data_IF_289628346006
#
_entry.id   IF_289628346006
#
_cell.length_a   1.000
_cell.length_b   1.000
_cell.length_c   1.000
_cell.angle_alpha   90.00
_cell.angle_beta   90.00
_cell.angle_gamma   90.00
#
_symmetry.space_group_name_H-M   'P 1'
#
loop_
_entity.id
_entity.type
_entity.pdbx_description
1 polymer ?
#
# COMPACT_ATOMS: atom_id res chain seq x y z
N UNK A 1 22.53 11.34 7.22
CA UNK A 1 22.06 10.20 7.86
C UNK A 1 20.67 9.50 6.63
N UNK A 2 20.71 8.68 6.80
CA UNK A 2 19.39 7.85 5.44
C UNK A 2 18.51 7.36 6.42
N UNK A 3 17.47 7.02 6.25
CA UNK A 3 16.07 5.85 6.73
C UNK A 3 16.32 4.72 5.83
N UNK A 4 16.93 3.90 6.30
CA UNK A 4 17.11 2.49 5.62
C UNK A 4 15.64 1.44 5.09
N UNK A 5 14.97 2.18 6.26
CA UNK A 5 13.55 1.05 6.41
C UNK A 5 12.61 2.34 7.37
N UNK A 6 11.39 2.79 6.29
CA UNK A 6 10.43 3.70 7.43
C UNK A 6 9.47 2.72 9.00
N UNK A 7 9.74 3.62 9.54
CA UNK A 7 9.04 2.74 10.81
C UNK A 7 8.18 3.28 11.60
N UNK A 8 7.16 3.27 12.73
CA UNK A 8 6.67 3.92 13.78
C UNK A 8 6.99 5.60 14.02
N UNK A 9 8.34 5.19 14.05
CA UNK A 9 8.90 6.97 14.29
C UNK A 9 8.74 8.15 12.78
N UNK A 10 8.18 8.73 12.53
CA UNK A 10 8.12 9.56 11.34
C UNK A 10 9.23 10.12 10.86
N UNK A 11 9.53 10.20 9.54
CA UNK A 11 10.83 11.05 9.28
C UNK A 11 11.13 12.28 9.78
N UNK A 12 10.00 13.20 9.68
CA UNK A 12 9.76 14.40 9.64
C UNK A 12 10.43 14.92 11.68
N UNK A 13 9.59 13.77 12.39
CA UNK A 13 10.36 13.36 13.70
C UNK A 13 11.58 13.27 13.87
N UNK A 14 12.22 12.56 12.59
CA UNK A 14 13.70 12.72 13.09
C UNK A 14 14.74 13.47 12.40
N UNK A 15 14.01 14.16 11.54
CA UNK A 15 14.32 15.63 10.72
C UNK A 15 14.56 16.77 11.80
N UNK A 16 13.73 16.53 12.87
CA UNK A 16 13.41 17.55 13.98
C UNK A 16 14.79 17.77 14.54
N UNK A 17 15.25 16.97 14.90
CA UNK A 17 16.37 16.03 16.00
C UNK A 17 18.11 16.25 15.30
N UNK A 18 17.95 15.73 14.16
CA UNK A 18 18.86 15.36 13.46
C UNK A 18 19.53 16.15 12.14
N UNK A 19 18.63 16.58 11.82
CA UNK A 19 18.59 17.69 10.31
C UNK A 19 18.07 16.59 9.10
N UNK A 20 18.38 17.46 7.77
CA UNK A 20 17.67 16.75 6.67
C UNK A 20 18.06 14.77 6.54
N UNK A 21 17.20 14.12 6.31
CA UNK A 21 17.11 12.85 6.53
C UNK A 21 17.01 12.07 4.97
N UNK A 22 17.91 11.39 4.49
CA UNK A 22 17.33 10.67 3.11
C UNK A 22 16.30 9.62 3.36
N UNK A 23 15.78 8.86 2.79
CA UNK A 23 14.81 7.84 2.62
C UNK A 23 15.38 7.22 1.46
N UNK A 24 15.29 5.76 2.27
CA UNK A 24 15.71 4.75 0.95
C UNK A 24 14.46 4.03 0.32
N UNK A 25 14.26 4.43 -1.13
CA UNK A 25 12.82 3.75 -1.75
C UNK A 25 13.11 2.48 -1.77
N UNK A 26 12.27 1.52 -1.24
CA UNK A 26 12.13 0.16 -2.02
C UNK A 26 11.96 0.00 -3.46
N UNK A 27 12.85 -0.69 -3.80
CA UNK A 27 12.55 -1.44 -5.96
C UNK A 27 11.13 -1.74 -6.25
N UNK A 28 10.38 -1.49 -5.67
CA UNK A 28 8.99 -1.25 -6.70
C UNK A 28 8.63 0.17 -7.08
N UNK A 29 9.52 0.76 -6.86
CA UNK A 29 9.35 2.21 -7.43
C UNK A 29 10.04 2.82 -8.20
N UNK A 30 10.94 1.60 -9.08
CA UNK A 30 11.84 2.99 -10.40
C UNK A 30 11.17 2.81 -11.49
N UNK A 31 10.76 3.60 -12.29
CA UNK A 31 11.75 4.06 -13.36
C UNK A 31 12.65 4.71 -13.19
N UNK A 32 13.99 4.28 -13.56
CA UNK A 32 15.40 5.20 -13.91
C UNK A 32 15.34 6.52 -14.27
N UNK A 33 15.44 7.34 -13.59
CA UNK A 33 16.53 8.26 -13.86
C UNK A 33 17.77 8.30 -13.39
N UNK A 34 18.88 8.49 -14.46
CA UNK A 34 20.18 8.61 -13.80
C UNK A 34 20.72 9.35 -13.41
N UNK A 35 21.70 8.44 -12.71
CA UNK A 35 23.14 9.29 -11.44
C UNK A 35 24.14 8.09 -11.88
N UNK A 36 24.27 8.80 -12.45
CA UNK A 36 26.43 8.05 -13.03
C UNK A 36 26.81 8.57 -11.36
N UNK A 37 27.60 8.24 -11.41
CA UNK A 37 29.09 8.34 -10.26
C UNK A 37 28.74 8.17 -9.15
N UNK A 38 28.65 7.10 -8.28
CA UNK A 38 29.50 6.76 -7.04
C UNK A 38 29.75 5.35 -6.76
N UNK A 39 30.90 4.69 -7.04
CA UNK A 39 31.74 3.22 -7.22
C UNK A 39 31.22 2.31 -5.37
N UNK A 40 30.90 1.40 -6.07
CA UNK A 40 31.40 0.09 -5.24
C UNK A 40 30.92 0.44 -4.11
N UNK A 41 30.70 -0.52 -3.52
CA UNK A 41 30.59 -1.77 -2.41
C UNK A 41 29.21 -2.46 -2.26
N UNK A 42 29.17 -3.58 -2.57
CA UNK A 42 27.53 -4.42 -2.40
C UNK A 42 27.64 -4.89 -0.98
N UNK A 43 27.66 -3.65 0.20
CA UNK A 43 26.62 -4.34 1.31
C UNK A 43 25.49 -5.00 1.10
N UNK A 44 25.11 -6.37 0.82
CA UNK A 44 23.53 -6.29 1.45
C UNK A 44 23.46 -6.72 2.97
N UNK A 45 22.15 -5.44 3.19
CA UNK A 45 22.35 -5.25 4.38
C UNK A 45 21.52 -6.45 4.56
N UNK A 46 21.23 -6.73 6.07
CA UNK A 46 20.91 -8.25 6.60
C UNK A 46 19.16 -7.68 6.61
N UNK A 47 18.44 -7.15 5.71
CA UNK A 47 17.34 -6.82 5.97
C UNK A 47 16.27 -7.18 5.35
N UNK A 48 17.15 -8.02 4.10
CA UNK A 48 15.78 -8.51 3.30
C UNK A 48 15.99 -10.43 3.83
N UNK A 49 16.26 -10.78 5.11
CA UNK A 49 16.07 -11.97 5.21
C UNK A 49 14.56 -12.21 6.70
N UNK A 50 14.14 -11.39 6.69
CA UNK A 50 12.55 -11.18 7.28
C UNK A 50 11.78 -11.25 6.31
N UNK A 51 11.20 -13.22 6.34
CA UNK A 51 9.99 -13.50 5.29
C UNK A 51 8.77 -12.23 6.09
N UNK A 52 8.45 -11.37 4.87
CA UNK A 52 7.45 -10.46 4.72
C UNK A 52 6.54 -11.08 5.28
N UNK A 53 5.32 -11.08 5.87
CA UNK A 53 4.31 -11.63 5.23
C UNK A 53 3.77 -11.61 4.00
N UNK A 54 3.55 -12.31 3.12
CA UNK A 54 3.00 -12.65 1.55
C UNK A 54 1.15 -13.45 1.56
N UNK A 55 1.14 -12.27 1.34
CA UNK A 55 -0.81 -13.31 1.48
C UNK A 55 -0.80 -14.16 0.75
N UNK A 56 -1.44 -15.36 0.36
CA UNK A 56 -1.46 -16.56 -0.23
C UNK A 56 -1.95 -15.71 -1.57
N UNK A 57 -3.62 -15.37 -1.62
CA UNK A 57 -3.81 -14.78 -2.53
C UNK A 57 -3.32 -13.00 -3.07
N UNK A 58 -2.78 -12.94 -4.29
CA UNK A 58 -2.23 -12.10 -5.37
C UNK A 58 -2.74 -10.50 -4.66
N UNK A 59 -1.66 -9.70 -4.49
CA UNK A 59 -2.58 -8.24 -3.43
C UNK A 59 -2.60 -6.98 -4.75
N UNK A 60 -2.84 -6.24 -5.22
CA UNK A 60 -2.98 -5.15 -5.88
C UNK A 60 -3.41 -4.08 -5.46
N UNK A 61 -1.89 -2.88 -5.12
CA UNK A 61 -2.12 -2.06 -4.63
C UNK A 61 -2.30 -0.94 -5.43
N UNK A 62 -3.37 0.08 -5.24
CA UNK A 62 -4.03 1.17 -5.85
C UNK A 62 -3.56 2.43 -4.96
N UNK A 63 -2.62 3.82 -5.71
CA UNK A 63 -2.07 4.17 -4.91
C UNK A 63 -2.66 6.06 -6.21
N UNK A 64 -2.49 6.91 -5.50
CA UNK A 64 -3.15 8.01 -6.27
C UNK A 64 -4.14 9.46 -5.68
N UNK A 65 -4.31 9.65 -5.85
CA UNK A 65 -5.48 10.74 -5.59
C UNK A 65 -7.17 9.87 -4.98
N UNK A 66 -7.47 10.35 -3.13
CA UNK A 66 -8.79 9.53 -3.61
C UNK A 66 -9.28 9.16 -4.13
N UNK A 67 -10.03 10.40 -4.62
CA UNK A 67 -11.22 10.15 -6.16
C UNK A 67 -10.68 8.95 -7.19
N UNK A 68 -9.91 9.34 -7.48
CA UNK A 68 -9.19 8.29 -8.96
C UNK A 68 -9.02 6.79 -8.30
N UNK A 69 -8.45 6.76 -7.17
CA UNK A 69 -8.76 5.31 -6.11
C UNK A 69 -9.62 4.83 -5.64
N UNK A 70 -10.74 5.53 -5.52
CA UNK A 70 -12.04 5.15 -5.05
C UNK A 70 -12.88 4.47 -6.47
N UNK A 71 -12.69 5.23 -7.60
CA UNK A 71 -13.01 5.22 -8.70
C UNK A 71 -12.72 3.61 -9.96
N UNK A 72 -10.81 3.26 -9.27
CA UNK A 72 -10.28 2.47 -9.90
C UNK A 72 -10.74 1.30 -8.95
N UNK A 73 -11.13 1.19 -7.96
CA UNK A 73 -11.16 -0.21 -7.10
C UNK A 73 -12.59 -0.15 -7.72
N UNK A 74 -13.31 0.21 -7.45
CA UNK A 74 -15.14 -0.13 -7.87
C UNK A 74 -14.97 -0.42 -9.41
N UNK A 75 -14.20 0.06 -10.52
CA UNK A 75 -14.02 -0.65 -11.44
C UNK A 75 -13.61 -1.89 -11.74
N UNK A 76 -12.47 -1.93 -10.84
CA UNK A 76 -11.79 -3.30 -10.84
C UNK A 76 -12.33 -4.56 -10.20
N UNK A 77 -13.34 -4.25 -9.49
CA UNK A 77 -13.95 -4.93 -7.95
C UNK A 77 -15.01 -5.40 -9.24
N UNK A 78 -15.87 -4.78 -10.06
CA UNK A 78 -16.65 -5.21 -11.30
C UNK A 78 -16.26 -6.17 -11.90
N UNK A 79 -14.87 -5.79 -12.83
CA UNK A 79 -14.51 -6.66 -13.77
C UNK A 79 -14.01 -7.84 -12.88
N UNK A 80 -13.64 -7.70 -11.99
CA UNK A 80 -13.11 -9.24 -11.20
C UNK A 80 -14.23 -9.84 -10.98
N UNK A 81 -15.05 -9.57 -10.44
CA UNK A 81 -16.19 -10.24 -9.98
C UNK A 81 -17.19 -10.53 -11.02
N UNK A 82 -17.23 -10.19 -12.21
CA UNK A 82 -17.86 -10.24 -13.40
C UNK A 82 -17.00 -11.83 -14.36
N UNK A 83 -15.87 -11.56 -13.75
CA UNK A 83 -14.71 -13.03 -14.52
C UNK A 83 -15.20 -14.48 -13.38
N UNK A 84 -16.18 -14.02 -12.22
CA UNK A 84 -16.51 -14.88 -11.44
C UNK A 84 -15.32 -15.34 -10.25
N UNK A 85 -14.47 -14.16 -9.91
CA UNK A 85 -13.52 -14.70 -9.08
C UNK A 85 -13.84 -13.97 -7.26
N UNK A 86 -13.95 -14.37 -6.28
CA UNK A 86 -14.22 -13.80 -5.06
C UNK A 86 -13.03 -12.54 -4.92
N UNK A 87 -13.71 -11.50 -5.06
CA UNK A 87 -12.67 -10.20 -4.48
C UNK A 87 -12.63 -10.01 -3.49
N UNK A 88 -11.37 -9.58 -2.49
CA UNK A 88 -10.95 -9.19 -1.56
C UNK A 88 -11.19 -7.54 -1.55
N UNK A 89 -11.47 -6.76 -0.60
CA UNK A 89 -11.21 -5.44 -0.71
C UNK A 89 -10.75 -4.84 0.73
N UNK A 90 -9.19 -4.37 0.83
CA UNK A 90 -8.76 -3.54 2.12
C UNK A 90 -8.44 -2.13 2.05
N UNK A 91 -9.22 -1.48 2.52
CA UNK A 91 -9.55 -0.21 2.04
C UNK A 91 -9.93 1.20 3.53
N UNK A 92 -9.70 2.27 3.30
CA UNK A 92 -10.19 3.03 4.59
C UNK A 92 -11.89 3.07 4.34
N UNK A 93 -12.25 3.29 5.74
CA UNK A 93 -13.70 3.40 5.87
C UNK A 93 -14.59 4.02 5.21
N UNK A 94 -14.41 5.12 4.89
CA UNK A 94 -14.88 5.97 3.75
C UNK A 94 -15.01 5.48 2.36
N UNK A 95 -14.01 4.92 1.84
CA UNK A 95 -14.02 4.16 0.33
C UNK A 95 -14.76 3.00 0.51
N UNK A 96 -14.60 2.15 1.41
CA UNK A 96 -15.62 1.23 1.81
C UNK A 96 -17.05 1.27 1.81
N UNK A 97 -17.50 2.52 2.59
CA UNK A 97 -19.00 2.57 1.78
C UNK A 97 -19.38 3.32 0.83
N UNK A 98 -18.50 3.97 0.52
CA UNK A 98 -18.06 4.63 -1.22
C UNK A 98 -18.46 3.16 -2.15
N UNK A 99 -18.01 2.02 -2.02
CA UNK A 99 -17.88 1.05 -2.82
C UNK A 99 -19.15 0.51 -2.44
N UNK A 100 -19.41 0.12 -1.51
CA UNK A 100 -21.02 -0.75 -0.95
C UNK A 100 -22.09 0.32 -1.90
N UNK A 101 -22.52 1.39 -1.81
CA UNK A 101 -23.17 2.36 -2.52
C UNK A 101 -22.89 2.09 -4.01
N UNK A 102 -21.47 2.17 -4.70
CA UNK A 102 -21.61 2.21 -6.08
C UNK A 102 -21.95 0.63 -6.78
N UNK A 103 -20.96 -0.28 -5.81
CA UNK A 103 -20.79 -1.68 -6.75
C UNK A 103 -21.80 -2.77 -5.61
N UNK A 104 -22.41 -2.14 -4.75
CA UNK A 104 -22.81 -3.65 -3.42
C UNK A 104 -22.31 -3.86 -3.19
N UNK A 105 -22.63 -5.13 -2.29
CA UNK A 105 -21.84 -6.04 -1.39
C UNK A 105 -21.26 -7.57 -2.50
N UNK A 106 -20.51 -6.84 -3.34
CA UNK A 106 -19.93 -7.99 -4.47
C UNK A 106 -18.34 -8.40 -4.17
N UNK A 107 -18.33 -7.61 -2.89
CA UNK A 107 -16.75 -8.10 -2.61
C UNK A 107 -16.21 -8.46 -1.24
N UNK A 108 -15.85 -8.78 -0.73
CA UNK A 108 -15.25 -8.95 0.89
C UNK A 108 -14.65 -8.06 1.69
N UNK A 109 -14.98 -7.49 2.30
CA UNK A 109 -14.52 -5.60 3.00
C UNK A 109 -13.51 -6.04 3.96
N UNK A 110 -12.66 -5.33 3.91
CA UNK A 110 -11.77 -5.25 5.58
C UNK A 110 -11.43 -3.91 5.45
N UNK A 111 -11.74 -3.16 7.06
CA UNK A 111 -11.69 -1.56 7.28
C UNK A 111 -10.31 -1.74 7.44
N UNK A 112 -9.53 -0.90 6.76
CA UNK A 112 -8.19 -0.53 7.26
C UNK A 112 -8.18 0.88 8.59
N UNK A 113 -9.18 1.40 8.56
CA UNK A 113 -9.14 2.60 9.31
C UNK A 113 -9.56 3.93 8.88
N UNK A 114 -9.66 5.01 9.13
CA UNK A 114 -10.32 6.50 8.44
C UNK A 114 -8.72 7.00 8.00
N UNK A 115 -9.11 7.68 7.00
CA UNK A 115 -8.39 8.60 6.40
C UNK A 115 -7.68 10.06 7.09
N UNK A 116 -8.52 10.12 8.14
CA UNK A 116 -8.36 11.03 9.16
C UNK A 116 -7.21 10.68 10.43
N UNK A 117 -7.18 9.19 10.47
CA UNK A 117 -6.43 8.69 11.66
C UNK A 117 -5.44 7.71 11.05
N UNK A 118 -3.58 7.99 10.18
CA UNK A 118 -2.94 7.21 9.69
C UNK A 118 -2.66 6.12 10.87
N UNK A 119 -2.47 6.39 11.89
CA UNK A 119 -2.09 5.50 13.04
C UNK A 119 -3.12 4.47 13.26
N UNK A 120 -4.29 4.14 12.97
CA UNK A 120 -5.49 3.24 12.97
C UNK A 120 -4.98 2.24 11.91
N UNK A 121 -4.74 3.12 10.96
CA UNK A 121 -4.29 2.26 9.73
C UNK A 121 -3.38 1.77 9.68
N UNK A 122 -2.02 2.22 10.05
CA UNK A 122 -0.84 1.27 10.35
C UNK A 122 -0.81 0.30 11.41
N UNK A 123 -1.99 0.48 12.29
CA UNK A 123 -2.23 -0.29 13.23
C UNK A 123 -2.93 -1.99 12.48
N UNK A 124 -3.64 -1.50 11.78
CA UNK A 124 -4.88 -2.46 11.42
C UNK A 124 -4.56 -3.20 10.10
N UNK A 125 -3.90 -2.45 9.10
CA UNK A 125 -3.43 -3.00 7.77
C UNK A 125 -2.98 -4.19 7.31
N UNK A 126 -2.15 -4.61 8.53
CA UNK A 126 -1.81 -6.51 8.13
C UNK A 126 -2.99 -7.01 8.53
N UNK A 127 -3.52 -6.67 9.77
CA UNK A 127 -4.82 -7.72 10.48
C UNK A 127 -5.69 -7.92 8.94
N UNK A 128 -6.34 -6.40 8.34
CA UNK A 128 -7.00 -6.99 7.27
C UNK A 128 -6.49 -7.57 6.13
N UNK A 129 -5.45 -7.23 5.60
CA UNK A 129 -4.72 -8.57 4.41
C UNK A 129 -4.95 -10.10 4.91
N UNK A 130 -4.92 -10.47 6.33
CA UNK A 130 -4.48 -11.19 6.42
C UNK A 130 -6.41 -12.18 7.02
N UNK A 131 -7.23 -10.99 7.12
CA UNK A 131 -8.62 -11.43 7.33
C UNK A 131 -9.01 -12.03 5.62
N UNK A 132 -8.95 -10.93 4.86
CA UNK A 132 -9.04 -11.52 3.61
C UNK A 132 -8.65 -12.78 2.95
N UNK A 133 -7.13 -12.95 3.22
CA UNK A 133 -6.64 -14.21 2.70
C UNK A 133 -7.22 -15.48 3.48
N UNK A 134 -7.27 -15.57 4.50
CA UNK A 134 -8.42 -16.37 5.93
C UNK A 134 -9.63 -16.47 5.24
N UNK A 135 -10.34 -15.86 4.51
CA UNK A 135 -11.38 -15.73 3.73
C UNK A 135 -11.65 -16.55 2.50
N UNK A 136 -10.01 -16.39 1.99
CA UNK A 136 -9.98 -17.31 0.77
C UNK A 136 -10.55 -17.04 -0.55
N UNK A 137 -10.31 -15.41 -0.57
CA UNK A 137 -10.34 -14.46 -1.50
C UNK A 137 -9.23 -15.12 -2.83
N UNK A 138 -9.62 -14.71 -4.15
CA UNK A 138 -8.74 -15.36 -5.23
C UNK A 138 -7.77 -14.17 -5.73
N UNK A 139 -8.19 -12.46 -5.02
CA UNK A 139 -7.80 -11.50 -5.44
C UNK A 139 -8.16 -10.83 -3.96
N UNK A 140 -6.44 -9.66 -3.68
CA UNK A 140 -6.93 -8.60 -2.67
C UNK A 140 -6.41 -7.32 -3.20
N UNK A 141 -7.13 -6.50 -3.51
CA UNK A 141 -7.63 -4.99 -4.09
C UNK A 141 -7.41 -4.63 -2.51
N UNK A 142 -5.48 -3.68 -2.25
CA UNK A 142 -5.97 -2.37 -1.46
C UNK A 142 -5.25 -1.29 -1.87
N UNK A 143 -6.28 -0.40 -0.96
CA UNK A 143 -6.16 1.17 -0.87
C UNK A 143 -4.94 1.74 -0.74
N UNK A 144 -4.44 2.33 -1.18
CA UNK A 144 -3.17 3.27 -0.81
C UNK A 144 -3.33 4.51 0.00
N UNK A 145 -2.81 4.69 0.83
CA UNK A 145 -3.01 5.89 1.77
C UNK A 145 -1.81 7.03 1.17
N UNK A 146 -2.08 8.19 1.92
CA UNK A 146 -0.78 9.51 1.95
C UNK A 146 -0.05 9.07 2.48
N UNK A 147 1.47 9.54 1.61
CA UNK A 147 3.03 9.14 2.44
C UNK A 147 3.29 10.14 3.16
N UNK A 148 2.80 10.28 4.34
CA UNK A 148 3.22 11.56 5.37
C UNK A 148 3.21 10.58 6.42
N UNK A 149 4.17 11.08 7.63
CA UNK A 149 4.33 10.80 8.78
C UNK A 149 3.96 9.12 9.15
N UNK A 150 3.72 8.41 9.29
CA UNK A 150 3.24 7.00 9.92
C UNK A 150 3.06 6.43 8.40
N UNK A 151 2.75 6.78 7.20
CA UNK A 151 1.41 6.50 5.91
C UNK A 151 3.08 6.34 5.11
N UNK A 152 4.39 6.73 5.16
CA UNK A 152 5.23 6.33 4.62
C UNK A 152 5.52 5.12 4.81
N UNK A 153 5.81 4.48 6.19
CA UNK A 153 6.26 3.08 6.52
C UNK A 153 5.06 2.19 6.04
N UNK A 154 3.51 2.54 6.11
CA UNK A 154 2.60 2.01 5.39
C UNK A 154 2.49 1.25 4.03
N UNK A 155 2.57 2.48 3.20
CA UNK A 155 3.30 2.53 1.77
C UNK A 155 4.05 1.51 1.77
N UNK A 156 5.20 2.01 2.06
CA UNK A 156 6.55 0.79 1.70
C UNK A 156 5.87 -0.34 1.98
N UNK A 157 5.38 -1.11 3.26
CA UNK A 157 4.90 -2.04 3.76
C UNK A 157 4.15 -2.89 2.49
N UNK A 158 2.99 -2.07 1.64
CA UNK A 158 2.01 -2.26 0.79
C UNK A 158 2.33 -3.09 0.02
N UNK A 159 3.71 -1.61 -0.79
CA UNK A 159 4.34 -2.12 -2.23
C UNK A 159 4.91 -3.34 -2.06
N UNK A 160 5.12 -3.66 -0.78
CA UNK A 160 6.09 -4.94 -0.86
C UNK A 160 5.09 -5.72 -1.23
N UNK A 161 3.98 -5.77 -0.11
CA UNK A 161 3.11 -7.14 -0.15
C UNK A 161 2.52 -7.01 -1.59
N UNK A 162 1.96 -6.13 -2.65
CA UNK A 162 1.73 -5.90 -3.65
C UNK A 162 2.82 -6.73 -4.85
N UNK A 163 4.37 -6.33 -4.14
CA UNK A 163 5.32 -6.61 -5.17
C UNK A 163 5.10 -5.90 -6.73
N UNK A 164 5.06 -6.27 -7.64
CA UNK A 164 4.89 -5.40 -9.40
C UNK A 164 3.35 -4.69 -9.57
N UNK A 165 2.77 -5.88 -8.79
CA UNK A 165 1.30 -5.21 -8.77
C UNK A 165 0.16 -3.59 -8.41
N UNK A 166 0.97 -2.72 -8.90
CA UNK A 166 0.65 -1.56 -8.58
C UNK A 166 -0.04 -0.54 -9.58
N UNK A 167 -1.15 -0.11 -9.37
CA UNK A 167 -2.33 0.07 -9.99
C UNK A 167 -1.99 1.95 -9.57
N UNK A 168 -1.70 2.82 -10.44
CA UNK A 168 -1.30 4.22 -10.59
C UNK A 168 -2.59 4.96 -10.73
N UNK A 169 -3.39 5.44 -10.05
CA UNK A 169 -5.05 6.09 -10.75
C UNK A 169 -4.48 7.53 -10.61
N UNK A 170 -4.52 8.17 -11.94
CA UNK A 170 -4.26 9.18 -12.13
C UNK A 170 -6.14 10.23 -12.25
N UNK A 171 -5.93 11.27 -11.78
CA UNK A 171 -7.25 12.17 -11.60
C UNK A 171 -7.33 12.79 -13.03
N UNK A 172 -8.25 12.38 -13.91
CA UNK A 172 -8.65 12.84 -15.08
C UNK A 172 -8.88 14.18 -14.81
N UNK A 173 -8.05 15.16 -15.03
CA UNK A 173 -8.24 16.54 -15.50
C UNK A 173 -9.51 17.05 -16.18
#
# INVERSE_FOLDING_TARGET
>A
PMVLRPGAVPVEALESVIGPVAVRRSAGSARAVDAESAGSSGGHAPVDRYEHYRPRAPVVLFEGGPDARASALGNEVVRLTSEGKTVGVAALSESIARLKDTVGSRFRAEEMGSASDPSSVAARVFSALRALDRKGVDVILVEGIEESGVGLAVMNRLRQAAGNNIVRCRSDR
#
